data_IF_153932392749
#
_entry.id   IF_153932392749
#
_cell.length_a   1.000
_cell.length_b   1.000
_cell.length_c   1.000
_cell.angle_alpha   90.00
_cell.angle_beta   90.00
_cell.angle_gamma   90.00
#
_symmetry.space_group_name_H-M   'P 1'
#
loop_
_entity.id
_entity.type
_entity.pdbx_description
1 polymer ?
#
# COMPACT_ATOMS: atom_id res chain seq x y z
N UNK A 1 -41.25 -18.19 12.02
CA UNK A 1 -41.41 -17.78 10.12
C UNK A 1 -42.15 -19.00 9.30
N UNK A 2 -42.09 -19.96 9.93
CA UNK A 2 -42.64 -21.18 9.53
C UNK A 2 -43.89 -20.97 8.87
N UNK A 3 -44.53 -20.16 8.72
CA UNK A 3 -45.82 -20.15 7.95
C UNK A 3 -45.75 -20.11 6.08
N UNK A 4 -44.84 -19.90 5.77
CA UNK A 4 -44.17 -19.28 4.19
C UNK A 4 -43.18 -20.21 3.23
N UNK A 5 -42.90 -21.19 4.28
CA UNK A 5 -41.87 -22.17 3.28
C UNK A 5 -42.82 -23.54 2.73
N UNK A 6 -42.19 -24.27 2.12
CA UNK A 6 -42.65 -25.15 2.09
C UNK A 6 -41.45 -26.59 2.06
N UNK A 7 -41.35 -27.55 2.61
CA UNK A 7 -40.70 -28.45 3.40
C UNK A 7 -40.92 -29.74 1.87
N UNK A 8 -40.09 -30.29 1.26
CA UNK A 8 -39.98 -31.40 -0.02
C UNK A 8 -38.67 -31.84 0.37
N UNK A 9 -38.74 -33.47 -0.41
CA UNK A 9 -37.90 -34.21 -0.44
C UNK A 9 -37.09 -33.18 -1.43
N UNK A 10 -35.26 -33.37 -1.12
CA UNK A 10 -34.50 -32.94 -2.55
C UNK A 10 -34.63 -33.62 -3.81
N UNK A 11 -35.36 -34.68 -3.80
CA UNK A 11 -35.08 -35.42 -5.03
C UNK A 11 -36.42 -34.65 -6.35
N UNK A 12 -37.46 -33.76 -5.38
CA UNK A 12 -38.13 -32.90 -6.19
C UNK A 12 -37.73 -31.78 -6.90
N UNK A 13 -36.28 -31.62 -6.37
CA UNK A 13 -35.68 -29.83 -6.90
C UNK A 13 -34.57 -30.46 -8.03
N UNK A 14 -34.73 -31.82 -8.71
CA UNK A 14 -33.67 -32.39 -9.18
C UNK A 14 -33.99 -31.37 -10.70
N UNK A 15 -34.30 -31.04 -11.20
CA UNK A 15 -34.87 -30.44 -12.87
C UNK A 15 -34.53 -29.15 -12.04
N UNK A 16 -34.51 -28.47 -11.15
CA UNK A 16 -34.33 -26.98 -11.12
C UNK A 16 -32.95 -26.82 -10.21
N UNK A 17 -32.03 -27.42 -9.90
CA UNK A 17 -30.83 -27.62 -9.87
C UNK A 17 -29.70 -26.87 -10.52
N UNK A 18 -28.91 -25.65 -10.77
CA UNK A 18 -28.32 -24.79 -11.86
C UNK A 18 -27.26 -26.16 -11.91
N UNK A 19 -26.63 -26.21 -13.27
CA UNK A 19 -26.34 -27.31 -13.91
C UNK A 19 -24.62 -27.10 -13.39
N UNK A 20 -24.21 -25.66 -12.84
CA UNK A 20 -22.93 -25.30 -12.15
C UNK A 20 -22.72 -24.97 -11.03
N UNK A 21 -23.79 -25.94 -10.42
CA UNK A 21 -23.88 -26.33 -8.56
C UNK A 21 -23.11 -27.79 -8.55
N UNK A 22 -22.69 -27.31 -7.37
CA UNK A 22 -22.65 -28.78 -6.35
C UNK A 22 -23.81 -29.38 -6.69
N UNK A 23 -24.96 -29.00 -5.68
CA UNK A 23 -26.31 -29.97 -5.84
C UNK A 23 -26.57 -30.52 -6.92
N UNK A 24 -26.87 -30.08 -7.93
CA UNK A 24 -27.22 -30.57 -9.20
C UNK A 24 -26.43 -31.74 -9.68
N UNK A 25 -25.17 -32.10 -9.20
CA UNK A 25 -24.18 -33.25 -9.54
C UNK A 25 -24.49 -34.14 -8.27
N UNK A 26 -25.28 -34.16 -6.99
CA UNK A 26 -24.43 -34.96 -5.49
C UNK A 26 -25.93 -35.33 -4.62
N UNK A 27 -27.63 -34.23 -5.51
CA UNK A 27 -28.64 -34.68 -4.82
C UNK A 27 -29.54 -36.04 -4.52
N UNK A 28 -28.71 -36.81 -5.45
CA UNK A 28 -29.32 -37.89 -5.37
C UNK A 28 -28.48 -39.30 -4.77
N UNK A 29 -27.49 -38.30 -3.71
CA UNK A 29 -26.60 -39.72 -2.62
C UNK A 29 -27.52 -39.38 -1.09
N UNK A 30 -28.70 -38.26 -1.07
CA UNK A 30 -29.31 -37.94 -0.30
C UNK A 30 -30.65 -38.67 -0.37
N UNK A 31 -30.80 -39.36 0.71
CA UNK A 31 -32.92 -40.01 1.15
C UNK A 31 -33.98 -39.00 0.31
N UNK A 32 -35.18 -39.54 0.62
CA UNK A 32 -36.32 -38.83 0.38
C UNK A 32 -36.20 -38.18 1.38
N UNK A 33 -35.65 -38.56 3.04
CA UNK A 33 -35.80 -37.94 4.48
C UNK A 33 -35.28 -36.42 4.64
N UNK A 34 -34.38 -36.16 3.53
CA UNK A 34 -33.36 -35.14 3.15
C UNK A 34 -34.45 -33.86 2.73
N UNK A 35 -34.36 -32.87 3.67
CA UNK A 35 -35.25 -32.27 3.04
C UNK A 35 -34.85 -30.71 2.50
N UNK A 36 -35.64 -29.88 1.08
CA UNK A 36 -35.35 -28.89 1.04
C UNK A 36 -36.43 -27.83 1.53
N UNK A 37 -35.98 -26.70 2.19
CA UNK A 37 -36.90 -25.62 2.57
C UNK A 37 -37.06 -24.61 1.10
N UNK A 38 -37.86 -24.99 0.37
CA UNK A 38 -38.28 -24.13 -1.07
C UNK A 38 -39.21 -22.79 -0.51
N UNK A 39 -38.58 -21.66 -1.28
CA UNK A 39 -39.75 -20.29 -1.52
C UNK A 39 -40.02 -19.79 -2.97
N UNK A 40 -41.11 -19.49 -3.30
CA UNK A 40 -41.62 -18.53 -4.60
C UNK A 40 -41.57 -17.18 -4.50
N UNK A 41 -41.13 -16.72 -5.13
CA UNK A 41 -40.91 -15.25 -5.24
C UNK A 41 -40.38 -14.67 -4.15
N UNK A 42 -39.86 -13.55 -4.06
CA UNK A 42 -38.80 -12.80 -3.39
C UNK A 42 -39.42 -12.60 -1.74
N UNK A 43 -38.16 -12.75 -1.36
CA UNK A 43 -38.32 -12.50 -0.03
C UNK A 43 -36.86 -11.63 0.79
N UNK A 44 -37.52 -10.84 1.78
CA UNK A 44 -36.54 -10.40 2.92
C UNK A 44 -36.61 -10.76 4.04
N UNK A 45 -35.37 -11.11 4.75
CA UNK A 45 -35.24 -11.35 6.34
C UNK A 45 -34.28 -10.47 6.98
N UNK A 46 -34.33 -10.70 8.24
CA UNK A 46 -33.25 -9.58 9.08
C UNK A 46 -31.86 -10.55 9.61
N UNK A 47 -32.32 -11.79 8.98
CA UNK A 47 -30.99 -12.58 9.16
C UNK A 47 -31.47 -13.87 8.71
N UNK A 48 -30.45 -14.63 8.19
CA UNK A 48 -30.45 -16.45 7.99
C UNK A 48 -29.17 -16.50 8.32
N UNK A 49 -29.15 -17.79 9.51
CA UNK A 49 -28.37 -18.63 10.40
C UNK A 49 -28.25 -19.83 9.23
N UNK A 50 -26.93 -20.43 8.80
CA UNK A 50 -27.20 -21.42 7.82
C UNK A 50 -26.44 -23.00 8.53
N UNK A 51 -25.64 -22.49 10.33
CA UNK A 51 -25.48 -23.84 10.92
C UNK A 51 -26.90 -24.80 10.55
N UNK A 52 -25.92 -26.10 10.72
CA UNK A 52 -26.59 -27.62 10.44
C UNK A 52 -27.37 -28.41 11.48
N UNK A 53 -26.70 -27.81 12.79
CA UNK A 53 -26.98 -28.31 13.95
C UNK A 53 -28.35 -27.72 14.66
N UNK A 54 -28.77 -26.04 14.39
CA UNK A 54 -29.58 -25.73 14.49
C UNK A 54 -31.06 -26.07 13.25
N UNK A 55 -32.05 -26.69 13.82
CA UNK A 55 -33.47 -26.96 13.26
C UNK A 55 -33.93 -25.68 12.26
N UNK A 56 -33.84 -25.60 11.24
CA UNK A 56 -34.70 -24.44 10.40
C UNK A 56 -35.78 -24.27 10.26
N UNK A 57 -36.26 -23.10 10.48
CA UNK A 57 -37.83 -23.33 11.47
C UNK A 57 -38.79 -24.28 11.67
N UNK A 58 -38.12 -25.14 12.70
CA UNK A 58 -39.28 -26.29 12.85
C UNK A 58 -39.13 -27.48 12.06
N UNK A 59 -38.39 -28.07 11.54
CA UNK A 59 -38.51 -28.55 10.63
C UNK A 59 -36.77 -29.37 10.43
N UNK A 60 -36.78 -30.66 10.93
CA UNK A 60 -35.45 -31.58 11.04
C UNK A 60 -35.14 -31.49 9.92
N UNK A 61 -33.57 -32.12 9.25
CA UNK A 61 -33.16 -32.84 8.18
C UNK A 61 -33.35 -31.70 7.03
N UNK A 62 -33.48 -30.61 6.77
CA UNK A 62 -33.24 -29.69 6.13
C UNK A 62 -31.60 -29.45 5.46
N UNK A 63 -31.27 -29.64 4.55
CA UNK A 63 -29.85 -29.45 4.13
C UNK A 63 -29.67 -28.30 3.20
N UNK A 64 -30.92 -27.86 2.33
CA UNK A 64 -30.80 -26.93 1.82
C UNK A 64 -31.81 -25.81 1.32
N UNK A 65 -31.85 -24.44 1.67
CA UNK A 65 -32.53 -23.82 1.09
C UNK A 65 -32.81 -23.01 -0.30
N UNK A 66 -33.83 -22.81 -0.81
CA UNK A 66 -33.95 -22.61 -2.36
C UNK A 66 -35.24 -21.76 -2.06
N UNK A 67 -35.20 -20.54 -3.18
CA UNK A 67 -35.65 -19.51 -3.39
C UNK A 67 -35.57 -18.94 -4.59
N UNK A 68 -36.72 -19.30 -5.42
CA UNK A 68 -37.04 -18.96 -6.48
C UNK A 68 -37.57 -17.70 -6.76
N UNK A 69 -36.87 -16.48 -6.66
CA UNK A 69 -36.87 -15.05 -6.42
C UNK A 69 -35.47 -14.26 -5.88
N UNK A 70 -35.77 -13.30 -5.78
CA UNK A 70 -34.71 -12.29 -5.09
C UNK A 70 -34.72 -12.64 -3.61
N UNK A 71 -33.87 -12.57 -3.15
CA UNK A 71 -33.47 -12.31 -1.56
C UNK A 71 -32.67 -10.93 -1.53
N UNK A 72 -33.42 -10.09 0.18
CA UNK A 72 -32.38 -9.50 0.65
C UNK A 72 -32.68 -10.19 2.36
N UNK A 73 -31.35 -9.91 3.17
CA UNK A 73 -31.25 -10.01 4.01
C UNK A 73 -30.09 -9.51 5.01
N UNK A 74 -30.53 -8.92 5.98
CA UNK A 74 -28.99 -7.72 6.78
C UNK A 74 -28.25 -8.89 7.13
N UNK A 75 -28.08 -10.06 7.85
CA UNK A 75 -26.77 -10.48 8.05
C UNK A 75 -27.17 -12.24 7.56
N UNK A 76 -26.37 -12.57 6.67
CA UNK A 76 -26.00 -13.89 6.94
C UNK A 76 -25.02 -14.68 6.82
N UNK A 77 -25.06 -15.75 7.72
CA UNK A 77 -23.73 -15.77 8.66
C UNK A 77 -23.83 -17.95 8.80
N UNK A 78 -22.73 -18.71 9.07
CA UNK A 78 -22.53 -20.00 9.44
C UNK A 78 -21.52 -19.99 10.88
N UNK A 79 -21.13 -20.59 11.97
CA UNK A 79 -20.02 -20.83 12.54
C UNK A 79 -19.41 -21.76 12.30
N UNK A 80 -19.44 -22.97 12.04
CA UNK A 80 -19.07 -24.35 11.37
C UNK A 80 -18.50 -24.09 10.29
N UNK A 81 -17.29 -24.48 9.81
CA UNK A 81 -16.63 -24.03 8.49
C UNK A 81 -16.58 -25.15 8.05
N UNK A 82 -16.54 -26.81 8.60
CA UNK A 82 -16.21 -28.06 7.78
C UNK A 82 -17.67 -28.33 7.13
N UNK A 83 -18.90 -27.73 7.49
CA UNK A 83 -20.01 -28.11 6.55
C UNK A 83 -20.94 -27.52 7.33
N UNK A 84 -22.22 -26.64 6.63
CA UNK A 84 -23.26 -25.84 6.59
C UNK A 84 -24.53 -26.08 5.71
N UNK A 85 -25.84 -25.48 5.78
CA UNK A 85 -26.86 -25.61 5.26
C UNK A 85 -26.64 -24.86 3.75
N UNK A 86 -26.68 -25.50 2.66
CA UNK A 86 -26.93 -24.80 1.28
C UNK A 86 -28.04 -23.80 1.23
N UNK A 87 -27.50 -22.76 0.71
CA UNK A 87 -28.00 -21.16 0.20
C UNK A 87 -28.44 -21.37 -1.32
N UNK A 88 -29.49 -21.36 -2.18
CA UNK A 88 -29.88 -20.93 -3.60
C UNK A 88 -30.75 -19.51 -3.88
N UNK A 89 -30.17 -18.42 -4.33
CA UNK A 89 -31.06 -17.49 -4.81
C UNK A 89 -31.45 -17.42 -6.34
N UNK A 90 -32.27 -17.86 -6.64
CA UNK A 90 -32.55 -17.49 -8.36
C UNK A 90 -33.02 -16.17 -9.06
N UNK A 91 -32.20 -15.11 -7.95
CA UNK A 91 -31.92 -13.93 -8.57
C UNK A 91 -31.10 -12.87 -7.52
N UNK A 92 -31.38 -11.51 -7.51
CA UNK A 92 -29.96 -10.80 -7.09
C UNK A 92 -30.10 -11.29 -5.62
N UNK A 93 -29.45 -11.33 -4.61
CA UNK A 93 -28.88 -11.45 -3.31
C UNK A 93 -29.03 -10.08 -2.94
N UNK A 94 -29.25 -9.25 -1.99
CA UNK A 94 -28.63 -7.92 -1.19
C UNK A 94 -28.30 -8.46 -0.22
N UNK A 95 -27.23 -7.69 1.03
CA UNK A 95 -27.07 -7.95 2.17
C UNK A 95 -26.28 -7.14 2.73
N UNK A 96 -26.75 -7.13 4.09
CA UNK A 96 -25.52 -5.96 4.33
C UNK A 96 -24.55 -6.25 5.03
N UNK A 97 -24.04 -7.64 5.55
CA UNK A 97 -23.04 -8.49 5.95
C UNK A 97 -22.83 -9.86 5.99
N UNK A 98 -21.98 -10.33 5.69
CA UNK A 98 -22.14 -12.23 5.03
C UNK A 98 -20.20 -12.39 5.75
N UNK A 99 -20.20 -13.49 6.79
CA UNK A 99 -18.86 -14.19 7.36
C UNK A 99 -19.63 -15.37 6.89
N UNK A 100 -18.72 -16.50 6.23
CA UNK A 100 -19.51 -17.66 5.90
C UNK A 100 -18.10 -18.67 5.69
N UNK A 101 -18.52 -20.29 6.02
CA UNK A 101 -17.34 -21.53 5.54
C UNK A 101 -18.18 -22.41 5.35
N UNK A 102 -17.62 -23.29 4.77
CA UNK A 102 -18.06 -25.03 4.72
C UNK A 102 -18.56 -25.22 3.33
N UNK A 103 -19.67 -24.45 3.05
CA UNK A 103 -21.02 -24.28 2.13
C UNK A 103 -20.56 -23.87 0.50
N UNK A 104 -21.70 -24.35 -0.14
CA UNK A 104 -22.19 -23.38 -1.52
C UNK A 104 -23.35 -22.54 -1.19
N UNK A 105 -22.82 -21.53 -1.67
CA UNK A 105 -24.20 -19.96 -1.50
C UNK A 105 -24.16 -19.75 -3.52
N UNK A 106 -25.27 -20.05 -4.01
CA UNK A 106 -25.15 -19.25 -5.51
C UNK A 106 -26.21 -18.47 -5.39
N UNK A 107 -25.56 -17.75 -6.73
CA UNK A 107 -26.64 -16.07 -6.52
C UNK A 107 -26.66 -16.28 -8.24
N UNK A 108 -28.04 -15.95 -8.62
CA UNK A 108 -27.80 -16.18 -10.07
C UNK A 108 -27.85 -14.39 -10.77
N UNK A 109 -28.45 -13.44 -9.65
CA UNK A 109 -27.99 -12.14 -10.08
C UNK A 109 -27.09 -11.25 -9.54
N UNK A 110 -27.22 -9.98 -9.39
CA UNK A 110 -26.12 -9.57 -8.69
C UNK A 110 -25.33 -9.72 -7.22
N UNK A 111 -24.43 -8.91 -6.64
CA UNK A 111 -24.34 -9.05 -5.07
C UNK A 111 -24.36 -7.58 -4.96
N UNK A 112 -25.02 -7.44 -4.04
CA UNK A 112 -24.33 -6.21 -3.19
C UNK A 112 -24.48 -6.42 -2.00
N UNK A 113 -23.61 -6.44 -1.14
CA UNK A 113 -23.18 -6.02 0.00
C UNK A 113 -22.68 -4.87 0.30
N UNK A 114 -23.38 -4.91 1.25
CA UNK A 114 -23.20 -2.54 2.17
C UNK A 114 -21.82 -2.91 2.67
N UNK A 115 -21.16 -3.71 3.68
CA UNK A 115 -20.44 -3.85 4.81
C UNK A 115 -19.09 -4.53 4.68
N UNK A 116 -19.01 -6.02 5.52
CA UNK A 116 -18.52 -7.33 5.15
C UNK A 116 -18.77 -8.26 4.20
N UNK A 117 -17.88 -7.89 3.05
CA UNK A 117 -17.65 -9.52 2.78
C UNK A 117 -16.41 -10.29 3.28
N UNK A 118 -16.73 -11.64 3.94
CA UNK A 118 -15.55 -12.22 4.38
C UNK A 118 -16.18 -13.33 4.09
N UNK A 119 -15.32 -14.23 4.16
CA UNK A 119 -15.39 -15.86 4.39
C UNK A 119 -14.33 -17.05 4.80
N UNK A 120 -14.68 -17.86 5.34
CA UNK A 120 -13.24 -18.54 5.97
C UNK A 120 -13.00 -20.11 6.00
N UNK A 121 -11.76 -20.29 5.39
CA UNK A 121 -11.57 -21.90 5.93
C UNK A 121 -11.80 -22.41 4.11
N UNK A 122 -11.20 -23.57 3.58
CA UNK A 122 -10.83 -23.58 2.44
C UNK A 122 -12.17 -24.79 1.78
N UNK A 123 -12.72 -24.98 2.94
CA UNK A 123 -14.14 -26.10 2.06
C UNK A 123 -15.23 -25.87 1.40
N UNK A 124 -15.39 -24.38 1.63
CA UNK A 124 -16.67 -23.87 0.92
C UNK A 124 -16.54 -22.88 -0.27
N UNK A 125 -17.36 -22.39 -0.83
CA UNK A 125 -17.55 -21.22 -1.83
C UNK A 125 -18.68 -20.76 -2.13
N UNK A 126 -18.64 -19.40 -2.31
CA UNK A 126 -19.60 -18.37 -3.06
C UNK A 126 -19.73 -18.31 -4.50
N UNK A 127 -20.74 -18.30 -5.14
CA UNK A 127 -20.86 -17.93 -6.77
C UNK A 127 -21.97 -17.11 -6.91
N UNK A 128 -21.63 -15.79 -8.09
CA UNK A 128 -22.31 -14.86 -7.95
C UNK A 128 -21.88 -14.44 -9.55
N UNK A 129 -23.63 -15.00 -10.35
CA UNK A 129 -23.41 -14.56 -11.94
C UNK A 129 -23.42 -13.39 -12.25
N UNK A 130 -23.18 -11.93 -11.37
CA UNK A 130 -23.35 -10.61 -11.81
C UNK A 130 -22.31 -9.72 -11.11
N UNK A 131 -22.29 -8.24 -10.89
CA UNK A 131 -21.87 -7.71 -10.88
C UNK A 131 -21.14 -7.59 -9.29
N UNK A 132 -20.47 -7.68 -8.28
CA UNK A 132 -20.18 -7.36 -7.12
C UNK A 132 -19.84 -5.79 -6.80
N UNK A 133 -20.39 -5.00 -5.74
CA UNK A 133 -20.18 -3.97 -5.05
C UNK A 133 -20.34 -4.64 -3.16
N UNK A 134 -19.07 -4.62 -2.33
CA UNK A 134 -18.88 -5.03 -0.97
C UNK A 134 -17.78 -3.30 -0.81
N UNK A 135 -18.32 -2.83 0.43
CA UNK A 135 -17.16 -1.98 1.08
C UNK A 135 -15.80 -2.44 1.32
N UNK A 136 -15.93 -3.87 1.57
CA UNK A 136 -15.32 -4.33 2.44
C UNK A 136 -14.68 -6.04 1.40
N UNK A 137 -13.54 -6.36 1.28
CA UNK A 137 -12.64 -7.88 1.05
C UNK A 137 -11.71 -7.82 2.44
N UNK A 138 -11.97 -8.74 3.66
CA UNK A 138 -11.53 -9.12 4.33
C UNK A 138 -10.87 -10.19 4.10
N UNK A 139 -9.77 -10.76 4.01
CA UNK A 139 -8.74 -12.27 3.41
C UNK A 139 -7.96 -13.01 4.49
N UNK A 140 -8.34 -13.94 5.00
CA UNK A 140 -7.65 -15.08 5.32
C UNK A 140 -7.11 -15.66 4.42
N UNK A 141 -7.14 -15.58 3.32
CA UNK A 141 -6.71 -16.37 2.32
C UNK A 141 -6.95 -17.54 1.57
N UNK A 142 -7.99 -18.42 2.09
CA UNK A 142 -8.61 -19.94 2.25
C UNK A 142 -9.73 -19.90 1.91
N UNK A 143 -10.45 -18.96 1.53
CA UNK A 143 -12.63 -19.12 0.95
C UNK A 143 -12.20 -18.36 -0.91
N UNK A 144 -13.59 -19.08 -1.20
CA UNK A 144 -13.53 -18.27 -2.23
C UNK A 144 -14.48 -17.81 -3.15
N UNK A 145 -14.45 -16.85 -3.60
CA UNK A 145 -15.44 -15.90 -3.99
C UNK A 145 -15.38 -15.39 -5.72
N UNK A 146 -16.25 -16.73 -6.27
CA UNK A 146 -16.62 -16.74 -7.69
C UNK A 146 -17.53 -15.46 -8.48
N UNK A 147 -17.25 -14.27 -9.13
CA UNK A 147 -17.69 -13.44 -9.71
C UNK A 147 -17.74 -12.80 -11.06
N UNK A 148 -18.46 -12.43 -11.42
CA UNK A 148 -18.98 -12.77 -13.38
C UNK A 148 -18.49 -11.15 -13.63
N UNK A 149 -19.10 -10.16 -13.12
CA UNK A 149 -19.13 -8.47 -13.27
C UNK A 149 -17.90 -7.87 -12.78
N UNK A 150 -18.10 -6.71 -12.97
CA UNK A 150 -17.34 -5.46 -12.04
C UNK A 150 -17.23 -5.75 -11.04
N UNK A 151 -16.09 -5.33 -10.37
CA UNK A 151 -16.22 -5.40 -8.58
C UNK A 151 -15.14 -3.65 -8.45
N UNK A 152 -16.50 -3.43 -7.29
CA UNK A 152 -16.43 -1.88 -6.87
C UNK A 152 -16.10 -2.17 -5.33
N UNK A 153 -14.87 -2.20 -5.52
CA UNK A 153 -13.75 -2.94 -4.01
C UNK A 153 -13.68 -2.14 -3.95
N UNK A 154 -13.38 -0.60 -3.10
CA UNK A 154 -12.49 0.45 -2.77
C UNK A 154 -11.14 -0.26 -1.88
N UNK A 155 -11.47 -1.13 -1.16
CA UNK A 155 -10.72 -1.31 -0.26
C UNK A 155 -10.54 -2.99 0.13
N UNK A 156 -9.02 -3.57 0.49
CA UNK A 156 -8.44 -4.58 0.79
C UNK A 156 -7.16 -4.90 1.85
N UNK A 157 -7.53 -6.33 2.52
CA UNK A 157 -6.27 -6.50 3.41
C UNK A 157 -6.06 -7.87 3.42
N UNK A 158 -4.84 -8.16 4.40
CA UNK A 158 -4.35 -9.67 4.68
C UNK A 158 -3.84 -9.86 6.32
N UNK A 159 -4.60 -11.04 6.80
CA UNK A 159 -4.85 -10.93 7.97
C UNK A 159 -2.89 -11.48 8.61
N UNK A 160 -2.33 -12.14 7.53
CA UNK A 160 -1.13 -12.75 7.94
C UNK A 160 0.46 -11.65 8.13
N UNK A 161 -0.16 -10.62 7.54
CA UNK A 161 1.46 -9.76 7.10
C UNK A 161 0.92 -8.30 7.90
N UNK A 162 0.18 -7.68 8.58
CA UNK A 162 -0.26 -6.58 8.95
C UNK A 162 -0.62 -5.58 7.82
N UNK A 163 -0.58 -6.10 6.63
CA UNK A 163 -0.95 -5.47 5.69
C UNK A 163 -2.11 -5.53 4.70
N UNK A 164 -2.35 -4.07 3.64
CA UNK A 164 -3.18 -4.00 2.69
C UNK A 164 -3.59 -3.37 1.75
N UNK A 165 -4.92 -3.02 0.90
CA UNK A 165 -4.75 -1.62 -0.34
C UNK A 165 -6.17 -1.33 -0.80
N UNK A 166 -5.81 -0.17 -1.37
CA UNK A 166 -6.99 0.69 -1.32
C UNK A 166 -7.07 1.84 -2.78
N UNK A 167 -8.01 2.28 -3.57
CA UNK A 167 -7.86 3.41 -4.31
C UNK A 167 -6.52 3.54 -5.00
N UNK A 168 -6.18 2.20 -5.29
CA UNK A 168 -4.68 2.27 -6.39
C UNK A 168 -3.55 1.36 -5.46
N UNK A 169 -3.38 1.09 -4.04
CA UNK A 169 -2.31 1.93 -3.43
C UNK A 169 -2.17 0.55 -1.37
N UNK A 170 -1.22 0.46 -1.17
CA UNK A 170 -1.40 -0.64 -0.09
C UNK A 170 -0.94 0.39 1.90
N UNK A 171 -1.42 -0.64 2.76
CA UNK A 171 -2.02 0.40 4.21
C UNK A 171 -1.42 -1.21 5.29
N UNK A 172 -2.05 -1.23 7.01
CA UNK A 172 -2.07 -2.03 7.67
C UNK A 172 -3.38 -3.11 7.51
N UNK A 173 -3.82 -4.09 8.37
CA UNK A 173 -4.93 -4.35 8.84
C UNK A 173 -5.23 -4.58 9.67
N UNK A 174 -5.20 -3.99 10.64
CA UNK A 174 -5.16 -3.72 11.96
C UNK A 174 -6.36 -2.67 12.40
N UNK A 175 -5.96 -1.59 10.77
CA UNK A 175 -6.67 -0.65 10.81
C UNK A 175 -7.98 -0.91 10.12
N UNK A 176 -8.28 -1.77 9.96
CA UNK A 176 -9.49 -2.79 9.66
C UNK A 176 -10.33 -3.82 9.91
N UNK A 177 -9.91 -4.11 11.00
CA UNK A 177 -10.94 -5.11 11.85
C UNK A 177 -11.15 -4.66 12.96
N UNK A 178 -11.98 -5.42 13.75
CA UNK A 178 -12.45 -4.66 15.39
C UNK A 178 -11.63 -5.64 16.33
N UNK A 179 -11.31 -5.06 17.29
CA UNK A 179 -10.10 -5.93 18.31
C UNK A 179 -10.78 -7.14 18.52
N UNK A 180 -11.92 -6.92 18.98
CA UNK A 180 -13.00 -8.64 19.45
C UNK A 180 -12.26 -9.53 17.94
N UNK A 181 -11.98 -9.81 17.18
CA UNK A 181 -11.78 -10.07 15.97
C UNK A 181 -10.09 -10.66 15.82
N UNK A 182 -9.53 -10.16 16.81
CA UNK A 182 -8.31 -10.40 17.19
C UNK A 182 -7.85 -11.12 18.84
N UNK A 183 -6.95 -12.01 18.56
CA UNK A 183 -6.37 -12.92 19.69
C UNK A 183 -5.06 -12.72 20.26
N UNK A 184 -4.46 -12.88 21.48
CA UNK A 184 -3.28 -12.59 21.95
C UNK A 184 -2.50 -14.84 22.07
N UNK A 185 -1.66 -14.93 22.01
CA UNK A 185 -1.22 -16.09 21.84
C UNK A 185 -0.07 -16.85 22.34
N UNK A 186 -0.60 -17.07 24.11
CA UNK A 186 0.44 -17.50 25.29
C UNK A 186 1.87 -16.59 25.03
N UNK A 187 1.88 -16.01 26.41
CA UNK A 187 3.18 -15.36 27.40
C UNK A 187 4.60 -15.24 26.71
N UNK A 188 5.05 -16.38 26.11
CA UNK A 188 6.41 -16.26 25.65
C UNK A 188 6.25 -15.75 23.57
N UNK A 189 5.28 -15.48 23.27
CA UNK A 189 5.70 -15.14 21.45
C UNK A 189 5.13 -13.79 21.65
N UNK A 190 5.60 -12.43 20.67
CA UNK A 190 4.66 -11.05 20.82
C UNK A 190 4.00 -10.92 19.92
N UNK A 191 3.16 -12.49 19.00
CA UNK A 191 2.58 -11.71 17.87
C UNK A 191 0.91 -11.98 18.29
N UNK A 192 0.00 -11.10 17.48
CA UNK A 192 -1.60 -11.81 17.51
C UNK A 192 -2.08 -11.45 16.26
N UNK A 193 -3.17 -12.45 16.33
CA UNK A 193 -3.55 -13.23 15.45
C UNK A 193 -5.20 -13.01 15.18
N UNK A 194 -6.10 -13.09 13.82
CA UNK A 194 -7.49 -12.84 13.68
C UNK A 194 -7.96 -14.01 13.85
N UNK A 195 -9.16 -13.99 14.10
CA UNK A 195 -10.07 -14.77 14.39
C UNK A 195 -12.18 -14.37 13.85
N UNK A 196 -11.80 -15.88 12.95
CA UNK A 196 -13.26 -15.72 12.17
C UNK A 196 -14.67 -16.28 13.01
N UNK A 197 -14.36 -16.56 14.64
CA UNK A 197 -15.41 -16.74 14.92
C UNK A 197 -15.96 -15.98 15.42
N UNK A 198 -14.95 -15.21 16.08
CA UNK A 198 -15.71 -13.80 16.83
C UNK A 198 -16.08 -13.14 15.83
N UNK A 199 -15.68 -12.77 14.54
CA UNK A 199 -16.37 -12.20 13.88
C UNK A 199 -18.00 -12.53 13.35
N UNK A 200 -18.27 -13.88 13.22
CA UNK A 200 -19.32 -14.61 12.96
C UNK A 200 -20.14 -14.11 14.27
N UNK A 201 -19.69 -14.44 15.34
CA UNK A 201 -20.78 -13.83 16.68
C UNK A 201 -21.47 -12.69 16.64
N UNK A 202 -20.23 -11.72 16.37
CA UNK A 202 -20.80 -10.15 16.32
C UNK A 202 -21.56 -10.04 15.15
N UNK A 203 -21.11 -10.84 13.77
CA UNK A 203 -22.99 -10.45 13.61
C UNK A 203 -23.75 -11.33 13.75
N UNK A 204 -23.69 -12.27 14.53
CA UNK A 204 -24.96 -13.02 14.90
C UNK A 204 -25.82 -12.04 16.24
N UNK A 205 -25.26 -11.19 16.77
CA UNK A 205 -25.29 -9.99 17.47
C UNK A 205 -26.18 -9.09 16.66
N UNK A 206 -25.97 -9.18 15.55
CA UNK A 206 -27.03 -7.74 14.80
C UNK A 206 -25.88 -6.61 14.43
N UNK A 207 -24.58 -7.13 14.79
CA UNK A 207 -23.06 -5.88 14.97
C UNK A 207 -22.51 -5.69 13.57
N UNK A 208 -21.93 -4.68 14.06
CA UNK A 208 -20.47 -4.90 12.48
C UNK A 208 -19.44 -5.08 12.92
N UNK A 209 -18.12 -5.62 12.48
CA UNK A 209 -17.24 -6.38 12.60
C UNK A 209 -16.29 -5.41 11.79
N UNK A 210 -16.37 -4.67 10.97
CA UNK A 210 -15.93 -3.26 10.34
C UNK A 210 -14.99 -2.68 11.46
N UNK A 211 -13.83 -2.19 11.32
CA UNK A 211 -13.03 -1.26 11.08
C UNK A 211 -12.69 -0.38 9.48
N UNK A 212 -12.88 0.98 9.74
CA UNK A 212 -13.54 1.31 8.26
C UNK A 212 -12.54 2.08 7.24
N UNK A 213 -12.60 0.50 6.33
CA UNK A 213 -11.83 0.39 5.13
C UNK A 213 -11.83 1.73 4.24
N UNK A 214 -11.44 2.74 4.39
CA UNK A 214 -11.08 4.08 3.24
C UNK A 214 -9.81 4.69 3.22
N UNK A 215 -8.70 4.23 3.17
CA UNK A 215 -7.68 5.15 2.29
C UNK A 215 -5.77 4.39 2.64
N UNK A 216 -5.04 5.00 0.85
CA UNK A 216 -3.57 4.55 0.81
C UNK A 216 -2.33 4.99 0.02
N UNK A 217 -1.25 4.71 -0.63
CA UNK A 217 -0.53 5.52 -1.91
C UNK A 217 0.80 4.25 -2.47
N UNK A 218 1.01 4.27 -3.90
CA UNK A 218 1.65 3.40 -5.06
C UNK A 218 2.50 3.72 -5.71
N UNK A 219 2.76 2.72 -7.15
CA UNK A 219 2.99 3.21 -8.65
C UNK A 219 4.09 2.19 -9.72
N UNK A 220 4.38 2.46 -10.83
CA UNK A 220 5.36 1.97 -11.57
C UNK A 220 5.80 3.33 -12.81
N UNK A 221 6.62 3.58 -13.43
CA UNK A 221 8.01 3.89 -14.08
C UNK A 221 9.43 4.54 -14.38
N UNK A 222 10.08 4.47 -14.88
CA UNK A 222 11.41 4.71 -15.34
C UNK A 222 11.99 4.83 -16.72
N UNK A 223 12.78 5.55 -17.05
CA UNK A 223 13.17 6.15 -18.39
C UNK A 223 14.46 6.18 -18.98
N UNK A 224 15.06 6.87 -18.26
CA UNK A 224 16.90 7.53 -18.15
C UNK A 224 17.54 6.69 -17.19
N UNK A 225 18.99 6.65 -17.71
CA UNK A 225 20.09 6.31 -16.94
C UNK A 225 20.88 7.07 -16.80
N UNK A 226 22.30 7.59 -15.82
CA UNK A 226 22.53 8.46 -15.82
C UNK A 226 24.40 8.11 -15.69
N UNK A 227 24.39 7.07 -14.81
CA UNK A 227 25.78 5.95 -15.29
C UNK A 227 25.16 4.38 -16.12
N UNK A 228 26.16 4.64 -16.83
CA UNK A 228 25.82 3.23 -17.93
C UNK A 228 26.76 2.21 -17.85
N UNK A 229 27.77 2.37 -16.72
CA UNK A 229 28.36 1.61 -16.48
C UNK A 229 28.97 1.62 -14.96
N UNK A 230 30.04 0.64 -14.27
CA UNK A 230 30.21 0.87 -12.98
C UNK A 230 31.69 0.80 -12.70
N UNK A 231 33.02 1.36 -13.78
CA UNK A 231 33.59 1.31 -13.28
C UNK A 231 34.25 2.42 -12.58
N UNK A 232 35.28 2.23 -11.59
CA UNK A 232 35.79 3.14 -10.39
C UNK A 232 36.92 3.70 -11.54
N UNK A 233 36.45 4.88 -12.41
CA UNK A 233 37.33 5.54 -13.45
C UNK A 233 36.83 6.77 -13.58
N UNK A 234 37.55 7.83 -14.25
CA UNK A 234 38.03 9.37 -14.09
C UNK A 234 36.61 9.69 -14.80
N UNK A 235 35.78 8.89 -15.44
CA UNK A 235 34.67 9.41 -16.19
C UNK A 235 33.70 9.64 -15.23
N UNK A 236 33.08 8.18 -14.36
CA UNK A 236 32.59 8.15 -13.37
C UNK A 236 32.86 8.57 -12.14
N UNK A 237 33.93 9.19 -11.87
CA UNK A 237 34.12 10.04 -10.88
C UNK A 237 33.55 11.54 -10.90
N UNK A 238 34.08 12.05 -12.53
CA UNK A 238 33.63 13.38 -13.36
C UNK A 238 32.10 13.36 -12.64
N UNK A 239 31.25 12.29 -13.53
CA UNK A 239 29.94 12.15 -13.17
C UNK A 239 29.31 12.59 -12.27
N UNK A 240 30.17 11.68 -11.28
CA UNK A 240 29.74 11.84 -9.82
C UNK A 240 29.67 13.66 -9.44
N UNK A 241 30.71 14.19 -9.95
CA UNK A 241 31.00 15.20 -9.14
C UNK A 241 30.45 16.46 -10.10
N UNK A 242 29.43 15.76 -11.37
CA UNK A 242 28.95 16.61 -12.15
C UNK A 242 27.47 16.36 -12.16
N UNK A 243 26.80 15.41 -10.92
CA UNK A 243 25.76 14.96 -11.28
C UNK A 243 24.32 16.10 -10.58
N UNK A 244 22.98 15.58 -10.67
CA UNK A 244 21.90 16.51 -9.91
C UNK A 244 21.71 16.74 -8.48
N UNK A 245 22.65 15.79 -7.83
CA UNK A 245 22.87 16.44 -6.31
C UNK A 245 24.34 17.10 -6.18
N UNK A 246 24.96 17.19 -7.09
CA UNK A 246 26.07 18.33 -6.64
C UNK A 246 26.22 19.67 -6.77
N UNK A 247 25.40 20.39 -5.94
CA UNK A 247 24.70 21.66 -6.40
C UNK A 247 25.91 22.51 -6.54
N UNK A 248 25.62 24.12 -6.33
CA UNK A 248 26.39 25.28 -7.03
C UNK A 248 26.55 25.94 -5.36
N UNK A 249 26.12 25.78 -4.45
CA UNK A 249 26.20 26.22 -3.22
C UNK A 249 27.41 25.44 -2.33
N UNK A 250 27.73 24.22 -2.16
CA UNK A 250 28.78 23.64 -1.45
C UNK A 250 29.40 22.40 -2.78
N UNK A 251 30.20 22.47 -2.68
CA UNK A 251 31.80 21.70 -3.44
C UNK A 251 31.24 19.99 -2.94
N UNK A 252 30.19 19.82 -2.48
CA UNK A 252 30.06 18.46 -1.86
C UNK A 252 28.24 17.70 -1.36
N UNK A 253 28.35 16.77 -1.50
CA UNK A 253 26.96 16.55 -1.35
C UNK A 253 27.36 14.74 -0.30
N UNK A 254 26.54 14.58 0.28
CA UNK A 254 26.26 13.50 1.46
C UNK A 254 24.90 12.66 1.62
N UNK A 255 24.61 11.64 1.68
CA UNK A 255 23.83 10.64 1.93
C UNK A 255 24.26 9.63 2.50
N UNK A 256 22.99 8.33 3.57
CA UNK A 256 23.12 7.42 4.06
C UNK A 256 21.77 6.79 3.18
N UNK A 257 22.86 5.29 2.99
CA UNK A 257 21.45 4.01 2.18
C UNK A 257 22.11 2.84 2.74
N UNK A 258 21.05 1.97 3.42
CA UNK A 258 20.68 0.59 3.78
C UNK A 258 22.10 0.71 5.13
N UNK A 259 22.41 1.39 5.92
CA UNK A 259 23.39 1.45 6.66
C UNK A 259 24.92 1.73 6.30
N UNK A 260 24.67 2.61 5.01
CA UNK A 260 26.33 2.96 4.15
C UNK A 260 26.21 4.08 4.10
N UNK A 261 27.62 5.28 4.24
CA UNK A 261 27.63 6.39 4.58
C UNK A 261 28.17 7.39 3.08
N UNK A 262 27.39 8.03 2.36
CA UNK A 262 28.28 8.23 1.44
C UNK A 262 28.85 9.90 1.35
N UNK A 263 30.03 10.04 0.94
CA UNK A 263 30.21 11.67 0.90
C UNK A 263 30.92 11.97 -0.77
N UNK A 264 30.57 12.70 -1.52
CA UNK A 264 31.36 12.81 -2.81
C UNK A 264 31.57 14.55 -2.97
N UNK A 265 32.73 14.43 -3.50
CA UNK A 265 33.40 15.90 -3.33
C UNK A 265 34.20 16.34 -4.53
N UNK A 266 33.54 17.63 -5.15
CA UNK A 266 34.06 18.49 -6.44
C UNK A 266 35.75 19.51 -6.10
N UNK A 267 36.32 18.97 -6.86
CA UNK A 267 37.59 20.16 -6.98
C UNK A 267 37.58 21.31 -6.48
N UNK A 268 37.99 21.83 -5.06
CA UNK A 268 38.38 23.42 -5.08
C UNK A 268 39.14 23.72 -4.38
N UNK A 269 39.48 24.93 -3.58
CA UNK A 269 40.24 25.44 -2.91
C UNK A 269 39.47 26.17 -1.70
N UNK A 270 40.05 25.77 -0.62
CA UNK A 270 39.74 25.83 1.28
C UNK A 270 40.06 27.49 1.07
N UNK A 271 39.84 27.38 2.38
CA UNK A 271 39.33 29.16 3.06
C UNK A 271 40.35 29.31 3.94
N UNK A 272 41.75 28.11 4.05
CA UNK A 272 43.15 28.14 4.26
C UNK A 272 44.09 28.49 2.75
N UNK A 273 43.43 28.20 1.36
CA UNK A 273 44.01 28.31 0.82
C UNK A 273 44.72 26.57 0.18
N UNK A 274 44.12 25.70 1.00
CA UNK A 274 45.08 24.38 0.54
C UNK A 274 43.96 23.83 -1.08
N UNK A 275 44.34 23.37 -1.99
CA UNK A 275 43.67 22.37 -2.63
C UNK A 275 43.21 20.98 -2.54
N UNK A 276 41.69 21.28 -2.83
CA UNK A 276 40.93 19.70 -2.98
C UNK A 276 40.80 18.69 -4.26
N UNK A 277 40.54 17.58 -4.63
CA UNK A 277 40.59 17.32 -5.66
C UNK A 277 38.96 16.88 -5.67
N UNK A 278 38.82 16.26 -6.97
CA UNK A 278 37.52 15.33 -7.07
C UNK A 278 37.52 13.79 -6.33
N UNK A 279 36.72 13.57 -5.25
CA UNK A 279 36.73 12.75 -4.61
C UNK A 279 35.73 12.12 -4.17
N UNK A 280 35.49 10.66 -3.60
CA UNK A 280 34.48 10.15 -2.78
C UNK A 280 34.85 9.06 -1.84
N UNK A 281 33.84 9.26 -0.42
CA UNK A 281 34.26 8.35 0.99
C UNK A 281 33.09 7.98 0.73
N UNK A 282 33.62 6.41 1.24
CA UNK A 282 32.33 5.60 1.73
C UNK A 282 32.80 5.14 3.26
N UNK A 283 31.87 5.24 3.75
CA UNK A 283 31.76 4.86 5.13
C UNK A 283 30.73 3.57 5.31
N UNK A 284 31.16 2.02 5.55
CA UNK A 284 30.52 0.98 5.64
C UNK A 284 30.58 0.21 7.07
N UNK A 285 29.59 -0.55 7.48
CA UNK A 285 29.75 -1.60 8.77
C UNK A 285 31.21 -2.20 8.90
N UNK A 286 32.08 -2.03 7.83
CA UNK A 286 33.82 -2.78 8.25
C UNK A 286 34.17 -1.98 7.71
N UNK A 287 34.38 -1.03 7.11
CA UNK A 287 35.60 0.04 6.33
C UNK A 287 34.93 1.59 6.12
N UNK A 288 36.52 2.29 6.01
CA UNK A 288 36.01 3.38 5.16
C UNK A 288 37.05 3.20 4.00
N UNK A 289 36.65 3.72 3.02
CA UNK A 289 37.43 4.14 1.49
C UNK A 289 37.40 5.40 1.24
N UNK A 290 38.71 5.88 0.77
CA UNK A 290 38.96 7.21 0.00
C UNK A 290 39.35 6.99 -1.36
N UNK A 291 38.74 7.42 -2.53
CA UNK A 291 38.66 7.76 -3.77
C UNK A 291 38.96 8.72 -4.25
N UNK A 292 39.66 9.27 -5.10
CA UNK A 292 40.46 10.70 -5.74
C UNK A 292 41.13 10.69 -6.96
N UNK A 293 40.70 11.75 -8.11
CA UNK A 293 41.16 12.19 -8.80
C UNK A 293 42.58 12.64 -8.85
N UNK A 294 43.58 12.55 -9.06
CA UNK A 294 45.19 13.22 -8.96
C UNK A 294 45.54 14.39 -10.54
N UNK A 295 46.36 15.05 -9.70
CA UNK A 295 46.30 16.21 -10.71
C UNK A 295 46.94 15.56 -12.12
N UNK A 296 47.58 14.27 -12.67
CA UNK A 296 47.90 14.01 -13.76
C UNK A 296 46.81 13.19 -14.12
N UNK A 297 45.62 13.01 -13.42
CA UNK A 297 44.43 12.24 -14.14
C UNK A 297 44.44 10.65 -13.71
N UNK A 298 45.16 10.13 -12.82
CA UNK A 298 45.13 8.89 -12.38
C UNK A 298 44.25 9.02 -11.33
N UNK A 299 43.35 7.84 -11.04
CA UNK A 299 42.10 7.71 -9.72
C UNK A 299 43.68 7.16 -9.00
N UNK A 300 42.90 7.41 -7.75
CA UNK A 300 43.87 6.58 -6.21
C UNK A 300 43.31 5.92 -5.31
N UNK A 301 43.01 5.16 -5.03
CA UNK A 301 42.40 4.27 -3.62
C UNK A 301 42.92 3.56 -2.45
N UNK A 302 42.27 4.46 -1.39
CA UNK A 302 42.93 3.72 0.10
C UNK A 302 41.57 3.58 0.96
N UNK A 303 42.17 2.30 1.88
CA UNK A 303 40.97 1.57 2.79
C UNK A 303 41.81 1.92 3.90
N UNK A 304 40.69 1.72 5.05
CA UNK A 304 41.11 1.82 6.43
C UNK A 304 39.80 0.82 7.15
N UNK A 305 40.33 0.37 8.22
CA UNK A 305 39.47 -0.73 9.16
C UNK A 305 38.46 0.52 9.98
N UNK A 306 37.48 -0.20 10.63
CA UNK A 306 36.67 1.21 11.52
C UNK A 306 37.65 1.35 13.01
N UNK A 307 38.69 0.73 13.09
CA UNK A 307 39.32 0.80 14.50
C UNK A 307 40.19 2.18 14.58
N UNK A 308 39.86 3.02 15.90
CA UNK A 308 40.84 4.16 16.19
C UNK A 308 42.11 3.51 16.79
N UNK A 309 43.17 3.71 15.31
CA UNK A 309 44.25 3.70 15.49
C UNK A 309 44.68 3.14 13.64
N UNK A 310 43.99 2.43 13.27
CA UNK A 310 44.56 2.12 12.19
C UNK A 310 45.03 2.62 10.99
N UNK A 311 45.77 2.63 10.28
CA UNK A 311 46.47 3.51 9.07
C UNK A 311 45.63 3.08 8.24
N UNK A 312 45.87 4.19 6.88
CA UNK A 312 45.20 4.15 5.54
C UNK A 312 46.26 3.05 4.44
N UNK A 313 45.75 2.12 4.08
CA UNK A 313 46.39 0.93 3.06
C UNK A 313 45.79 1.68 2.09
N UNK A 314 47.24 1.71 1.26
CA UNK A 314 47.03 1.81 -0.81
C UNK A 314 46.50 0.74 -1.41
N UNK A 315 45.33 0.54 -2.27
CA UNK A 315 44.83 -0.36 -3.00
C UNK A 315 44.65 -0.18 -4.27
N UNK A 316 45.27 1.40 -5.08
CA UNK A 316 45.10 1.71 -6.08
C UNK A 316 45.58 1.13 -7.38
N UNK A 317 46.78 -0.23 -7.05
CA UNK A 317 47.50 -1.15 -7.68
C UNK A 317 46.32 -2.65 -7.83
N UNK A 318 45.36 -2.73 -7.02
CA UNK A 318 44.66 -3.41 -7.13
C UNK A 318 44.05 -4.17 -8.29
N UNK A 319 43.54 -4.93 -9.26
CA UNK A 319 42.20 -5.31 -10.40
C UNK A 319 41.37 -4.83 -9.39
N UNK A 320 40.31 -4.02 -10.21
CA UNK A 320 38.86 -3.93 -9.68
C UNK A 320 37.92 -5.40 -9.58
N UNK A 321 38.50 -6.31 -10.08
CA UNK A 321 37.90 -7.44 -10.14
C UNK A 321 38.13 -8.40 -8.85
N UNK A 322 38.99 -7.94 -8.05
CA UNK A 322 39.39 -8.02 -6.34
C UNK A 322 38.62 -6.97 -5.57
N UNK A 323 38.41 -6.11 -6.33
CA UNK A 323 37.86 -4.78 -5.12
C UNK A 323 36.29 -5.12 -4.44
N UNK A 324 35.88 -6.45 -4.48
CA UNK A 324 34.17 -6.74 -4.43
C UNK A 324 33.83 -5.85 -3.00
N UNK A 325 34.35 -5.61 -2.08
CA UNK A 325 34.32 -4.89 -0.71
C UNK A 325 33.63 -3.69 -0.94
N UNK A 326 34.35 -2.80 -1.93
CA UNK A 326 34.05 -1.47 -2.33
C UNK A 326 33.03 -1.53 -3.60
N UNK A 327 32.90 -2.42 -4.57
CA UNK A 327 32.40 -2.47 -5.79
C UNK A 327 30.61 -2.73 -5.22
N UNK A 328 29.95 -3.37 -4.35
CA UNK A 328 28.57 -3.15 -4.32
C UNK A 328 28.11 -2.08 -3.46
N UNK A 329 29.21 -1.20 -2.59
CA UNK A 329 28.71 0.31 -2.11
C UNK A 329 28.92 1.12 -3.19
N UNK A 330 29.96 1.23 -4.22
CA UNK A 330 29.99 1.77 -5.40
C UNK A 330 28.60 1.74 -6.48
N UNK A 331 28.07 0.26 -6.80
CA UNK A 331 27.02 0.00 -7.32
C UNK A 331 25.98 0.81 -6.80
N UNK A 332 25.29 0.76 -5.26
CA UNK A 332 24.77 1.25 -4.26
C UNK A 332 24.78 3.16 -4.37
N UNK A 333 25.91 3.64 -4.89
CA UNK A 333 26.28 5.05 -4.88
C UNK A 333 25.50 5.20 -5.94
N UNK A 334 26.14 4.92 -7.37
CA UNK A 334 25.82 5.01 -8.75
C UNK A 334 24.28 4.51 -8.90
N UNK A 335 23.28 3.81 -8.05
CA UNK A 335 22.24 3.71 -8.53
C UNK A 335 21.30 4.17 -7.70
N UNK A 336 21.83 5.10 -6.19
CA UNK A 336 21.19 6.00 -6.08
C UNK A 336 21.13 7.64 -6.45
N UNK A 337 22.42 7.94 -7.68
CA UNK A 337 22.46 9.26 -8.28
C UNK A 337 21.65 8.68 -9.42
N UNK A 338 21.36 7.53 -9.94
CA UNK A 338 20.27 7.18 -10.91
C UNK A 338 18.95 7.35 -10.79
N UNK A 339 18.56 6.90 -9.40
CA UNK A 339 17.15 7.27 -9.00
C UNK A 339 17.07 8.82 -8.55
N UNK A 340 17.96 9.49 -8.36
CA UNK A 340 18.11 11.16 -8.47
C UNK A 340 17.89 11.78 -9.52
N UNK A 341 18.64 11.34 -10.53
CA UNK A 341 18.60 11.65 -11.83
C UNK A 341 17.30 11.62 -12.69
N UNK A 342 16.62 10.67 -12.14
CA UNK A 342 15.32 9.74 -13.14
C UNK A 342 14.03 10.85 -12.01
N UNK A 343 14.15 10.81 -10.87
CA UNK A 343 12.63 11.62 -10.42
C UNK A 343 13.37 12.88 -9.51
N UNK A 344 14.18 13.42 -8.99
CA UNK A 344 14.80 15.04 -8.90
C UNK A 344 13.97 15.63 -9.67
N UNK A 345 14.05 15.52 -11.11
CA UNK A 345 13.98 17.08 -11.73
C UNK A 345 12.84 16.97 -12.28
N UNK A 346 11.77 16.32 -11.99
CA UNK A 346 10.24 15.93 -12.27
C UNK A 346 9.69 17.37 -11.92
N UNK A 347 9.80 17.81 -11.06
CA UNK A 347 9.03 19.03 -10.18
C UNK A 347 10.25 19.78 -10.43
N UNK A 348 9.93 21.17 -11.25
CA UNK A 348 10.65 21.98 -11.39
C UNK A 348 10.39 23.08 -10.09
N UNK A 349 11.73 23.69 -9.59
CA UNK A 349 12.02 25.04 -8.66
C UNK A 349 11.25 25.97 -8.95
N UNK A 350 11.22 26.24 -9.87
CA UNK A 350 10.06 27.59 -10.69
C UNK A 350 8.26 27.49 -10.38
N UNK A 351 8.70 26.04 -10.32
CA UNK A 351 6.53 25.74 -9.87
C UNK A 351 6.31 25.93 -8.49
N UNK A 352 7.45 25.20 -7.82
CA UNK A 352 7.21 25.42 -6.37
C UNK A 352 7.10 26.49 -5.99
N UNK A 353 8.39 27.59 -6.68
CA UNK A 353 8.40 29.11 -6.24
C UNK A 353 7.10 30.04 -6.93
N UNK A 354 6.61 29.73 -7.96
CA UNK A 354 5.38 30.09 -8.42
C UNK A 354 4.09 30.06 -7.31
N UNK A 355 3.81 29.37 -7.28
CA UNK A 355 3.20 28.57 -5.70
C UNK A 355 3.02 29.27 -4.94
N UNK A 356 3.79 28.89 -4.17
CA UNK A 356 4.38 29.87 -2.87
C UNK A 356 4.24 31.15 -3.10
N UNK A 357 4.84 31.92 -3.85
CA UNK A 357 4.38 33.54 -4.36
C UNK A 357 2.94 33.87 -4.82
N UNK A 358 2.74 32.59 -5.40
CA UNK A 358 0.66 33.46 -5.66
C UNK A 358 0.34 33.94 -4.61
N UNK A 359 -0.72 35.00 -4.62
CA UNK A 359 -1.48 36.00 -3.73
C UNK A 359 -2.09 35.24 -2.90
N UNK A 360 -3.12 33.82 -3.48
CA UNK A 360 -4.12 33.36 -2.23
C UNK A 360 -3.06 32.59 -1.65
N UNK A 361 -1.54 31.75 -1.56
CA UNK A 361 -1.02 31.15 -1.37
C UNK A 361 -0.06 31.91 0.19
N UNK A 362 0.66 33.04 -0.80
CA UNK A 362 1.02 34.56 0.13
C UNK A 362 0.21 35.15 1.53
N UNK A 363 -1.24 34.89 1.36
CA UNK A 363 -2.18 35.25 2.56
C UNK A 363 -2.34 34.29 3.45
N UNK A 364 -2.24 32.98 3.18
CA UNK A 364 -2.29 32.29 4.20
C UNK A 364 -1.10 32.27 5.18
N UNK A 365 -2.02 32.41 6.76
CA UNK A 365 -1.08 32.14 7.74
C UNK A 365 -1.23 30.36 8.53
N UNK A 366 -0.64 30.38 9.81
CA UNK A 366 -0.35 28.98 10.61
C UNK A 366 -1.89 28.50 11.15
N UNK A 367 -3.38 29.57 10.39
CA UNK A 367 -4.64 28.49 10.79
C UNK A 367 -5.04 27.91 9.14
N UNK A 368 -4.72 28.61 8.75
CA UNK A 368 -5.24 27.34 7.23
C UNK A 368 -3.76 27.19 6.34
N UNK A 369 -3.87 26.39 5.79
CA UNK A 369 -2.79 26.04 4.72
C UNK A 369 -2.86 25.18 3.80
N UNK A 370 -3.47 24.84 3.18
CA UNK A 370 -3.82 24.04 2.02
C UNK A 370 -5.24 23.46 1.67
N UNK A 371 -5.22 22.92 0.82
CA UNK A 371 -6.40 22.47 -0.14
C UNK A 371 -6.41 20.82 -0.26
N UNK A 372 -7.87 20.19 -0.50
CA UNK A 372 -8.54 19.23 -1.22
C UNK A 372 -8.94 18.98 -2.28
N UNK A 373 -9.28 17.30 -2.99
CA UNK A 373 -9.87 17.37 -4.25
C UNK A 373 -10.74 16.33 -4.40
N UNK A 374 -11.02 15.48 -3.57
CA UNK A 374 -12.12 14.22 -4.04
C UNK A 374 -11.22 13.21 -3.08
N UNK A 375 -9.71 12.76 -3.02
CA UNK A 375 -9.34 11.90 -2.00
C UNK A 375 -8.13 12.47 -1.85
N UNK A 376 -7.74 13.21 -1.84
CA UNK A 376 -5.86 13.41 -1.23
C UNK A 376 -6.29 15.19 -0.94
N UNK A 377 -5.58 15.35 0.11
CA UNK A 377 -5.18 16.79 0.45
C UNK A 377 -3.47 17.35 0.44
N UNK A 378 -3.51 18.80 0.27
CA UNK A 378 -2.02 19.36 -0.24
C UNK A 378 -1.92 20.58 0.86
N UNK A 379 -0.81 21.05 1.30
CA UNK A 379 -0.88 22.07 1.71
C UNK A 379 0.88 22.61 2.24
N UNK A 380 1.13 23.77 2.50
CA UNK A 380 2.07 24.89 2.56
C UNK A 380 2.94 25.60 3.63
N UNK A 381 4.56 25.71 3.70
CA UNK A 381 4.99 26.40 5.01
C UNK A 381 5.55 27.64 4.11
N UNK A 382 5.39 28.81 4.21
CA UNK A 382 6.69 29.51 4.30
C UNK A 382 7.68 29.80 4.85
N UNK A 383 9.16 30.83 3.89
CA UNK A 383 9.92 30.55 4.39
C UNK A 383 10.04 31.83 5.50
N UNK A 384 11.07 31.54 6.70
CA UNK A 384 10.83 32.44 8.05
C UNK A 384 12.54 32.02 8.81
N UNK A 385 12.82 32.98 9.63
CA UNK A 385 13.72 32.93 10.84
C UNK A 385 13.45 32.32 12.11
N UNK A 386 13.73 31.44 12.47
CA UNK A 386 13.14 31.47 14.24
C UNK A 386 13.59 32.07 15.28
N UNK A 387 13.29 31.29 16.26
CA UNK A 387 14.01 32.15 17.86
C UNK A 387 15.02 31.89 17.97
N UNK A 388 15.68 31.05 17.64
CA UNK A 388 17.43 30.37 18.07
C UNK A 388 18.13 30.82 16.58
N UNK A 389 17.33 31.81 15.79
CA UNK A 389 17.98 32.37 14.47
C UNK A 389 18.10 31.60 13.14
N UNK A 390 17.83 30.19 13.08
CA UNK A 390 18.28 29.79 12.13
C UNK A 390 16.81 29.16 10.81
N UNK A 391 17.23 29.24 9.81
CA UNK A 391 16.24 29.84 8.44
C UNK A 391 15.65 28.58 8.07
N UNK A 392 14.32 28.28 8.44
CA UNK A 392 13.30 27.64 7.69
C UNK A 392 12.89 28.02 6.56
N UNK A 393 13.34 26.97 5.11
CA UNK A 393 13.10 26.43 4.00
C UNK A 393 11.52 26.57 3.70
N UNK A 394 10.98 27.57 2.99
CA UNK A 394 9.55 27.13 2.04
C UNK A 394 9.50 25.40 1.71
N UNK A 395 7.88 24.84 1.59
CA UNK A 395 7.29 23.53 1.52
C UNK A 395 6.20 23.08 0.81
N UNK A 396 5.61 22.54 0.21
CA UNK A 396 4.69 21.78 -0.45
C UNK A 396 4.65 20.87 0.75
N UNK A 397 3.16 20.11 0.89
CA UNK A 397 2.96 18.65 1.65
C UNK A 397 1.98 18.30 1.13
N UNK A 398 1.96 16.66 0.92
CA UNK A 398 0.61 16.38 0.93
C UNK A 398 0.53 15.19 0.90
N UNK A 399 -0.61 14.84 1.72
CA UNK A 399 -1.10 13.60 2.43
C UNK A 399 -1.89 12.61 2.00
N UNK A 400 -2.11 11.54 2.12
CA UNK A 400 -2.17 10.13 1.44
C UNK A 400 -3.64 9.76 2.11
N UNK A 401 -4.19 8.94 1.26
CA UNK A 401 -5.45 8.10 2.39
C UNK A 401 -4.84 6.94 3.50
N UNK A 402 -3.90 6.79 3.52
CA UNK A 402 -3.11 5.69 4.83
C UNK A 402 -2.39 6.73 5.87
N UNK A 403 -2.88 8.12 5.74
CA UNK A 403 -1.94 8.60 6.81
C UNK A 403 -0.46 8.85 6.64
N UNK A 404 0.16 8.59 5.45
CA UNK A 404 1.09 8.60 5.07
C UNK A 404 1.79 10.19 4.58
N UNK A 405 2.19 10.95 4.61
CA UNK A 405 3.14 12.13 4.14
C UNK A 405 4.46 12.38 3.20
N UNK A 406 4.09 12.92 2.15
CA UNK A 406 5.22 13.46 1.10
C UNK A 406 5.53 15.15 1.16
N UNK A 407 6.58 15.36 1.01
CA UNK A 407 7.56 17.12 1.33
C UNK A 407 7.97 17.20 0.53
N UNK A 408 8.02 18.42 -0.65
CA UNK A 408 8.27 19.12 -1.42
C UNK A 408 9.38 20.07 -1.11
N UNK A 409 10.52 20.67 -0.71
CA UNK A 409 11.04 21.96 -0.28
C UNK A 409 11.95 22.59 -0.78
N UNK A 410 12.18 23.47 -1.09
CA UNK A 410 12.82 24.89 -1.36
C UNK A 410 14.35 24.68 -0.45
N UNK A 411 15.09 23.87 0.53
CA UNK A 411 16.20 23.71 0.75
C UNK A 411 17.34 23.90 0.14
N UNK A 412 17.01 23.01 -1.11
CA UNK A 412 18.29 22.64 -2.39
C UNK A 412 17.95 24.04 -3.53
N UNK A 413 19.20 24.94 -3.17
CA UNK A 413 19.21 25.47 -4.09
C UNK A 413 18.27 24.83 -6.56
N UNK A 414 18.99 23.73 -6.32
CA UNK A 414 18.98 23.12 -7.77
C UNK A 414 18.41 22.55 -8.22
N UNK A 415 17.26 21.29 -6.89
CA UNK A 415 16.45 20.88 -7.39
C UNK A 415 14.84 21.08 -6.15
N UNK A 416 13.68 20.76 -5.95
CA UNK A 416 13.07 20.76 -4.68
C UNK A 416 13.17 19.14 -4.38
N UNK A 417 13.60 19.17 -2.74
CA UNK A 417 14.17 18.48 -2.27
C UNK A 417 12.33 17.91 -1.98
N UNK A 418 12.84 16.10 -1.80
CA UNK A 418 11.58 15.23 -1.28
C UNK A 418 12.23 14.32 -0.27
N UNK A 419 10.81 14.34 0.96
CA UNK A 419 10.79 13.16 1.81
C UNK A 419 9.82 12.29 1.70
N UNK A 420 9.71 11.62 3.06
CA UNK A 420 8.16 10.70 3.36
C UNK A 420 8.36 10.58 4.63
N UNK A 421 6.94 10.68 5.47
CA UNK A 421 6.21 9.81 6.23
C UNK A 421 5.96 8.74 6.34
N UNK A 422 6.21 7.55 7.37
CA UNK A 422 4.95 6.82 7.11
C UNK A 422 3.93 7.06 8.14
N UNK A 423 2.61 5.94 7.53
CA UNK A 423 1.63 6.12 9.34
C UNK A 423 1.93 5.87 9.97
N UNK A 424 1.82 6.26 11.17
CA UNK A 424 2.02 5.91 12.54
C UNK A 424 3.40 6.15 12.98
N UNK A 425 4.09 6.77 12.34
CA UNK A 425 5.44 7.10 12.36
C UNK A 425 5.98 8.49 13.00
N UNK A 426 7.25 9.04 13.34
CA UNK A 426 7.52 10.63 13.37
C UNK A 426 8.70 10.76 12.98
N UNK A 427 8.75 11.06 12.04
CA UNK A 427 10.32 11.78 11.46
C UNK A 427 10.02 12.21 10.27
N UNK A 428 10.36 13.12 9.52
CA UNK A 428 11.21 13.49 8.07
C UNK A 428 12.32 12.19 7.47
N UNK A 429 11.82 11.92 7.13
CA UNK A 429 12.71 11.14 6.51
C UNK A 429 13.09 11.09 5.06
N UNK A 430 14.30 11.22 4.59
CA UNK A 430 14.31 11.18 3.16
C UNK A 430 13.50 9.99 2.70
N UNK A 431 13.29 10.12 1.75
CA UNK A 431 13.05 9.15 0.70
C UNK A 431 13.94 8.13 0.17
N UNK A 432 14.48 7.63 0.91
CA UNK A 432 15.75 6.50 0.59
C UNK A 432 15.43 6.27 -0.74
N UNK A 433 16.88 6.60 -1.51
CA UNK A 433 16.95 6.45 -3.47
C UNK A 433 16.16 5.07 -3.84
N UNK A 434 16.73 3.84 -2.94
CA UNK A 434 16.13 2.53 -3.06
C UNK A 434 14.37 2.48 -3.06
N UNK A 435 13.88 3.40 -2.19
CA UNK A 435 12.44 3.15 -1.81
C UNK A 435 11.47 3.40 -2.66
N UNK A 436 11.95 2.78 -4.11
CA UNK A 436 10.83 3.69 -5.21
C UNK A 436 9.11 3.80 -5.33
N UNK A 437 8.70 2.97 -5.08
CA UNK A 437 6.94 3.22 -4.55
C UNK A 437 6.93 4.29 -3.47
N UNK A 438 7.74 5.13 -2.82
CA UNK A 438 7.34 6.10 -2.08
C UNK A 438 8.06 7.58 -3.08
N UNK A 439 8.81 7.29 -3.79
CA UNK A 439 9.14 8.29 -4.80
C UNK A 439 8.10 8.36 -5.58
N UNK A 440 7.31 7.26 -5.97
CA UNK A 440 6.76 7.28 -7.89
C UNK A 440 4.98 7.60 -6.70
N UNK A 441 4.99 7.17 -5.87
CA UNK A 441 3.17 7.34 -4.94
C UNK A 441 3.77 8.92 -5.04
N UNK A 442 4.59 9.71 -4.41
CA UNK A 442 5.27 11.50 -4.66
C UNK A 442 4.30 12.19 -6.09
N UNK A 443 4.84 11.33 -7.11
CA UNK A 443 4.64 11.82 -8.30
C UNK A 443 3.35 11.64 -8.93
N UNK A 444 2.10 10.82 -8.46
CA UNK A 444 0.65 11.00 -8.55
C UNK A 444 0.21 12.18 -7.69
N UNK A 445 0.91 11.65 -6.46
CA UNK A 445 0.49 12.40 -5.42
C UNK A 445 1.05 14.33 -6.22
N UNK A 446 1.92 14.54 -6.72
CA UNK A 446 2.16 15.97 -7.33
C UNK A 446 1.41 16.24 -8.59
N UNK A 447 1.29 15.48 -9.33
CA UNK A 447 0.73 15.33 -10.85
C UNK A 447 -1.38 15.77 -9.92
N UNK A 448 -1.80 14.75 -9.75
CA UNK A 448 -3.23 15.13 -8.79
C UNK A 448 -3.27 16.76 -8.61
N UNK A 449 -2.00 17.34 -7.41
CA UNK A 449 -2.06 18.12 -7.08
C UNK A 449 -2.00 19.06 -8.35
N UNK A 450 -0.95 18.63 -8.95
CA UNK A 450 -0.96 19.99 -10.61
C UNK A 450 -2.47 20.44 -11.30
N UNK A 451 -3.02 19.26 -10.89
CA UNK A 451 -4.06 19.32 -11.87
C UNK A 451 -5.24 19.68 -11.17
N UNK A 452 -5.32 19.91 -9.85
CA UNK A 452 -6.33 20.56 -8.92
C UNK A 452 -5.56 22.09 -8.96
N UNK A 453 -4.79 22.67 -8.96
CA UNK A 453 -3.97 23.92 -9.02
C UNK A 453 -4.21 24.66 -10.20
N UNK A 454 -3.90 23.62 -11.65
CA UNK A 454 -4.63 24.81 -12.51
C UNK A 454 -5.73 24.84 -12.91
N UNK A 455 -6.59 23.83 -12.36
CA UNK A 455 -8.34 24.21 -12.50
C UNK A 455 -8.75 25.54 -11.26
N UNK A 456 -8.50 25.21 -10.69
CA UNK A 456 -8.99 26.72 -9.55
C UNK A 456 -8.18 27.77 -9.26
N UNK A 457 -7.14 28.10 -9.09
CA UNK A 457 -6.17 29.37 -9.04
C UNK A 457 -5.49 29.83 -10.54
N UNK A 458 -5.83 28.92 -11.24
CA UNK A 458 -5.68 29.45 -12.83
C UNK A 458 -4.67 29.76 -13.20
N UNK A 459 -3.42 29.12 -11.92
CA UNK A 459 -1.90 29.26 -12.09
C UNK A 459 -1.59 28.61 -13.75
N UNK A 460 -1.04 29.59 -14.54
CA UNK A 460 -0.57 29.17 -16.05
C UNK A 460 0.55 28.36 -16.47
N UNK A 461 0.40 26.96 -15.75
CA UNK A 461 1.00 26.12 -16.57
C UNK A 461 1.76 25.64 -17.29
N UNK A 462 1.13 26.60 -18.29
CA UNK A 462 1.63 26.21 -19.83
C UNK A 462 2.33 26.78 -20.66
N UNK A 463 3.43 28.41 -19.63
CA UNK A 463 4.28 28.92 -20.29
C UNK A 463 5.79 28.66 -19.99
N UNK A 464 5.99 27.64 -19.29
CA UNK A 464 7.93 27.44 -18.96
C UNK A 464 8.35 26.09 -19.06
#
# INVERSE_FOLDING_TARGET
>A
MSNVFQFIPISKLADKFPENSWWASHYTDFSDDNLAAYYKGDLQLPFLDLDWDIPFPQQDNVIIIFIEGHLTVDHLYNAETDGAIGLMVMGNLTAKNIAVGGQEIYVHGHLTVEDILCGSYNHGEMIVNGHLQATVLVQDDEYRFNVNGQKSLPCIVNVWHGDGVYQELPIRIEDVLIDEVFYDMDDDEEDIEFSFVTLVSILKEGRSALSNLQGIPQIKKATHVYFTDNHIDVENILKLTECILMTGDKPYFDFEEQGVHFTVQRAHIGGDGDNTNDSIYMKTSQYHYFIWLNEDQTVSLLRKSLDEGDEWWDITDLPQEHLVDIQDHWIMLLTCVNVATLYVPTIKIQYVEHILQHPEIQELDENEDGFWDGSKYYSFRHAYTDEDGDFIHARIEIQTPDEAYYFYSLENPSYVSRHYQPPNHFGRHEIAFLNTRRWEASEQYFERFKQFMSQNFKIDISAE
#
